data_IF_446563769814
#
_entry.id   IF_446563769814
#
_cell.length_a   1.000
_cell.length_b   1.000
_cell.length_c   1.000
_cell.angle_alpha   90.00
_cell.angle_beta   90.00
_cell.angle_gamma   90.00
#
_symmetry.space_group_name_H-M   'P 1'
#
loop_
_entity.id
_entity.type
_entity.pdbx_description
1 polymer ?
#
# COMPACT_ATOMS: atom_id res chain seq x y z
N UNK A 1 -19.92 32.02 7.73
CA UNK A 1 -18.78 31.72 6.97
C UNK A 1 -19.05 30.40 6.33
N UNK A 2 -18.92 30.46 5.00
CA UNK A 2 -19.49 29.36 3.63
C UNK A 2 -17.89 28.26 4.47
N UNK A 3 -18.63 27.39 4.52
CA UNK A 3 -17.71 25.83 4.09
C UNK A 3 -17.28 25.40 2.65
N UNK A 4 -15.97 25.95 2.35
CA UNK A 4 -15.24 25.73 0.81
C UNK A 4 -15.48 24.00 0.57
N UNK A 5 -15.98 23.52 -0.76
CA UNK A 5 -15.40 22.27 -0.97
C UNK A 5 -14.59 21.65 -0.35
N UNK A 6 -13.47 22.24 -0.51
CA UNK A 6 -12.06 21.70 -0.05
C UNK A 6 -12.30 21.32 1.54
N UNK A 7 -12.53 22.11 2.57
CA UNK A 7 -12.89 21.97 3.58
C UNK A 7 -14.01 20.89 4.26
N UNK A 8 -14.57 20.68 3.20
CA UNK A 8 -15.68 19.59 3.44
C UNK A 8 -14.88 18.07 2.86
N UNK A 9 -14.22 18.24 2.37
CA UNK A 9 -13.36 16.78 1.65
C UNK A 9 -12.58 16.91 2.55
N UNK A 10 -11.53 17.39 3.32
CA UNK A 10 -10.27 16.98 4.22
C UNK A 10 -11.43 16.93 5.81
N UNK A 11 -12.86 17.25 6.14
CA UNK A 11 -13.10 17.27 6.97
C UNK A 11 -13.62 15.37 7.05
N UNK A 12 -14.20 15.41 5.80
CA UNK A 12 -14.79 13.76 5.37
C UNK A 12 -13.89 12.86 5.49
N UNK A 13 -12.03 13.40 5.13
CA UNK A 13 -11.63 12.40 4.19
C UNK A 13 -10.65 11.58 5.97
N UNK A 14 -10.99 12.72 7.24
CA UNK A 14 -10.66 12.59 8.45
C UNK A 14 -11.36 11.86 9.32
N UNK A 15 -12.87 12.19 9.10
CA UNK A 15 -14.27 11.20 9.30
C UNK A 15 -13.56 9.88 9.21
N UNK A 16 -13.45 9.62 7.88
CA UNK A 16 -13.20 8.02 7.38
C UNK A 16 -12.12 7.57 7.68
N UNK A 17 -11.11 8.05 9.02
CA UNK A 17 -9.81 7.57 8.83
C UNK A 17 -10.24 6.49 10.07
N UNK A 18 -10.15 5.00 10.04
CA UNK A 18 -10.45 4.83 10.94
C UNK A 18 -8.70 4.15 12.17
N UNK A 19 -9.23 5.16 13.57
CA UNK A 19 -8.01 5.03 14.63
C UNK A 19 -8.10 3.19 15.19
N UNK A 20 -7.49 2.21 14.72
CA UNK A 20 -7.25 1.39 15.67
C UNK A 20 -8.74 -0.01 15.33
N UNK A 21 -9.08 -0.85 14.43
CA UNK A 21 -9.97 -1.72 15.06
C UNK A 21 -9.12 -2.75 15.62
N UNK A 22 -9.24 -2.66 16.90
CA UNK A 22 -8.73 -3.81 17.57
C UNK A 22 -10.05 -5.15 17.14
N UNK A 23 -8.85 -5.88 16.66
CA UNK A 23 -9.35 -7.61 16.24
C UNK A 23 -10.30 -8.40 17.77
N UNK A 24 -11.14 -7.95 17.54
CA UNK A 24 -12.09 -8.38 18.76
C UNK A 24 -13.09 -8.88 17.93
N UNK A 25 -12.85 -10.46 16.64
CA UNK A 25 -13.80 -11.17 15.95
C UNK A 25 -13.72 -12.12 17.27
N UNK A 26 -15.30 -11.75 17.81
CA UNK A 26 -15.43 -12.83 18.85
C UNK A 26 -16.78 -13.47 18.34
N UNK A 27 -16.86 -15.24 18.15
CA UNK A 27 -17.59 -15.54 17.80
C UNK A 27 -19.06 -15.70 17.81
N UNK A 28 -19.54 -15.52 16.79
CA UNK A 28 -20.91 -16.03 16.68
C UNK A 28 -21.64 -16.96 16.53
N UNK A 29 -21.76 -17.35 17.54
CA UNK A 29 -22.81 -18.55 18.21
C UNK A 29 -24.16 -17.98 19.20
N UNK A 30 -25.18 -18.38 18.46
CA UNK A 30 -26.50 -17.15 19.14
C UNK A 30 -27.11 -17.97 19.86
N UNK A 31 -28.16 -17.50 20.98
CA UNK A 31 -28.86 -17.82 21.17
C UNK A 31 -29.71 -16.95 22.01
N UNK A 32 -30.95 -16.84 21.18
CA UNK A 32 -32.74 -15.87 21.66
C UNK A 32 -32.77 -16.28 23.75
N UNK A 33 -33.18 -15.45 23.51
CA UNK A 33 -34.07 -15.46 25.04
C UNK A 33 -34.27 -13.73 25.49
N UNK A 34 -35.58 -14.14 25.74
CA UNK A 34 -36.55 -12.53 25.87
C UNK A 34 -36.55 -12.04 27.06
N UNK A 35 -36.90 -10.60 27.20
CA UNK A 35 -37.48 -9.56 28.44
C UNK A 35 -37.05 -9.89 29.74
N UNK A 36 -37.39 -9.05 30.46
CA UNK A 36 -38.09 -7.68 30.71
C UNK A 36 -37.70 -6.52 31.57
N UNK A 37 -38.12 -4.91 31.41
CA UNK A 37 -38.21 -3.97 32.61
C UNK A 37 -37.02 -3.83 33.16
N UNK A 38 -37.29 -2.47 33.60
CA UNK A 38 -38.09 -0.99 33.79
C UNK A 38 -36.44 -0.12 34.80
N UNK A 39 -37.25 1.18 34.81
CA UNK A 39 -36.42 2.14 35.20
C UNK A 39 -35.06 1.87 36.19
N UNK A 40 -34.32 2.87 36.23
CA UNK A 40 -34.57 4.52 36.78
C UNK A 40 -32.78 5.14 37.10
N UNK A 41 -32.79 6.21 36.91
CA UNK A 41 -31.72 6.63 36.99
C UNK A 41 -31.18 6.75 38.23
N UNK A 42 -29.95 7.24 39.06
CA UNK A 42 -30.15 8.39 39.88
C UNK A 42 -29.02 9.50 39.26
N UNK A 43 -28.95 10.85 39.34
CA UNK A 43 -28.21 11.88 39.46
C UNK A 43 -27.62 12.24 40.61
N UNK A 44 -26.33 12.46 40.45
CA UNK A 44 -25.66 13.05 41.35
C UNK A 44 -23.93 12.99 41.10
N UNK A 45 -22.92 13.08 41.51
CA UNK A 45 -22.96 14.58 41.58
C UNK A 45 -21.19 14.94 41.36
N UNK A 46 -21.01 16.36 41.28
CA UNK A 46 -18.91 16.74 40.79
C UNK A 46 -18.29 16.20 41.94
N UNK A 47 -17.29 15.83 40.99
CA UNK A 47 -16.37 15.65 41.95
C UNK A 47 -14.93 14.89 41.19
N UNK A 48 -14.62 16.46 41.40
CA UNK A 48 -12.88 16.66 40.42
C UNK A 48 -12.31 15.72 41.29
N UNK A 49 -11.61 14.46 40.79
CA UNK A 49 -10.82 13.57 41.12
C UNK A 49 -9.61 13.68 40.06
N UNK A 50 -8.60 15.05 40.44
CA UNK A 50 -7.48 14.83 39.83
C UNK A 50 -6.76 13.50 40.45
N UNK A 51 -6.40 12.45 39.46
CA UNK A 51 -6.03 11.22 39.51
C UNK A 51 -4.46 11.43 38.69
N UNK A 52 -3.41 11.35 39.56
CA UNK A 52 -2.03 11.51 39.11
C UNK A 52 -1.54 9.87 38.49
N UNK A 53 -1.85 9.53 37.24
CA UNK A 53 -1.70 8.05 36.87
C UNK A 53 -1.95 7.68 35.56
N UNK A 54 -1.03 8.34 34.69
CA UNK A 54 -0.50 7.96 33.11
C UNK A 54 0.35 8.70 32.19
N UNK A 55 1.55 8.34 32.62
CA UNK A 55 2.40 9.27 32.03
C UNK A 55 3.10 8.50 30.78
N UNK A 56 2.31 7.32 30.76
CA UNK A 56 2.28 6.64 28.81
C UNK A 56 1.35 7.02 28.06
N UNK A 57 -0.03 7.95 28.05
CA UNK A 57 -0.79 8.54 27.24
C UNK A 57 -0.46 9.63 26.57
N UNK A 58 0.26 10.35 27.44
CA UNK A 58 0.63 11.86 27.08
C UNK A 58 1.52 11.44 25.55
N UNK A 59 2.66 10.94 25.85
CA UNK A 59 3.51 10.91 24.90
C UNK A 59 3.11 10.24 23.59
N UNK A 60 2.25 9.17 23.39
CA UNK A 60 1.51 8.98 22.19
C UNK A 60 0.27 9.42 21.63
N UNK A 61 0.21 10.14 22.27
CA UNK A 61 -1.65 11.28 21.74
C UNK A 61 -0.73 12.75 21.46
N UNK A 62 0.50 12.99 22.19
CA UNK A 62 1.49 13.67 21.29
C UNK A 62 2.10 13.80 19.62
N UNK A 63 2.41 12.32 19.65
CA UNK A 63 3.11 11.83 18.61
C UNK A 63 1.55 11.78 17.51
N UNK A 64 1.02 11.14 17.75
CA UNK A 64 -0.47 11.03 17.08
C UNK A 64 -0.82 12.73 16.50
N UNK A 65 -0.71 13.39 17.26
CA UNK A 65 -1.07 15.16 17.02
C UNK A 65 0.08 15.38 15.68
N UNK A 66 0.97 15.31 16.11
CA UNK A 66 2.16 15.89 15.15
C UNK A 66 2.25 14.94 13.65
N UNK A 67 1.96 13.54 13.98
CA UNK A 67 1.35 12.83 12.72
C UNK A 67 0.52 13.50 11.62
N UNK A 68 -0.57 13.92 12.49
CA UNK A 68 -1.62 14.27 11.92
C UNK A 68 -1.79 16.24 11.42
N UNK A 69 -0.42 16.56 11.91
CA UNK A 69 -0.29 17.97 11.49
C UNK A 69 0.77 17.69 10.69
N UNK A 70 1.32 17.00 10.81
CA UNK A 70 2.19 16.98 9.02
C UNK A 70 1.35 16.11 7.82
N UNK A 71 0.30 15.49 8.34
CA UNK A 71 -0.15 14.86 6.82
C UNK A 71 -1.40 15.87 6.78
N UNK A 72 -1.61 17.20 7.86
CA UNK A 72 -2.74 18.41 7.48
C UNK A 72 -1.86 19.06 6.25
N UNK A 73 -0.42 19.49 6.38
CA UNK A 73 0.17 20.09 5.75
C UNK A 73 0.18 19.42 4.30
N UNK A 74 0.23 17.97 3.99
CA UNK A 74 0.46 17.53 3.08
C UNK A 74 -1.30 17.49 2.17
N UNK A 75 -2.03 17.24 3.41
CA UNK A 75 -3.47 17.68 2.55
C UNK A 75 -3.79 19.06 1.86
N UNK A 76 -3.37 20.21 2.58
CA UNK A 76 -3.48 21.85 1.77
C UNK A 76 -2.25 21.42 0.77
N UNK A 77 -1.65 21.00 0.11
CA UNK A 77 -0.49 20.77 -0.98
C UNK A 77 -1.63 20.01 -2.10
N UNK A 78 -2.47 19.51 -1.91
CA UNK A 78 -2.87 18.79 -3.08
C UNK A 78 -4.19 19.28 -3.44
N UNK A 79 -4.24 19.23 -4.80
CA UNK A 79 -5.68 19.84 -5.41
C UNK A 79 -6.73 18.96 -5.19
N UNK A 80 -8.25 19.89 -5.53
CA UNK A 80 -9.06 19.39 -5.17
C UNK A 80 -10.12 18.10 -5.85
N UNK A 81 -9.59 17.38 -6.77
CA UNK A 81 -9.30 16.48 -7.42
C UNK A 81 -8.57 15.10 -6.56
N UNK A 82 -7.44 15.58 -6.27
CA UNK A 82 -6.68 14.97 -5.82
C UNK A 82 -6.84 14.25 -4.69
N UNK A 83 -7.88 15.35 -3.53
CA UNK A 83 -8.58 15.18 -2.08
C UNK A 83 -9.35 14.04 -2.78
N UNK A 84 -10.56 14.30 -3.43
CA UNK A 84 -11.91 13.60 -4.16
C UNK A 84 -10.96 12.41 -4.24
N UNK A 85 -9.95 11.62 -5.03
CA UNK A 85 -9.51 10.64 -5.53
C UNK A 85 -8.83 9.76 -4.31
N UNK A 86 -8.03 10.50 -3.31
CA UNK A 86 -8.10 9.93 -2.03
C UNK A 86 -8.96 9.69 -1.11
N UNK A 87 -10.32 10.22 -0.80
CA UNK A 87 -11.09 10.39 0.01
C UNK A 87 -12.25 8.52 -0.86
N UNK A 88 -12.18 8.91 -1.97
CA UNK A 88 -12.94 7.69 -2.16
C UNK A 88 -11.93 6.65 -2.05
N UNK A 89 -10.47 6.68 -1.91
CA UNK A 89 -9.48 5.43 -1.59
C UNK A 89 -9.55 4.89 -0.45
N UNK A 90 -9.78 6.30 0.34
CA UNK A 90 -10.13 5.59 2.40
C UNK A 90 -11.70 5.07 2.34
N UNK A 91 -12.41 5.76 1.71
CA UNK A 91 -13.66 5.75 1.51
C UNK A 91 -14.13 4.06 1.66
N UNK A 92 -13.79 3.85 0.20
CA UNK A 92 -13.79 2.47 0.19
C UNK A 92 -13.03 1.03 0.61
N UNK A 93 -12.21 1.69 1.29
CA UNK A 93 -11.36 0.61 1.79
C UNK A 93 -10.46 -0.40 1.26
N UNK A 94 -10.39 0.23 0.19
CA UNK A 94 -9.90 -0.47 -1.29
C UNK A 94 -10.73 -1.32 -1.87
N UNK A 95 -11.90 -1.25 -1.63
CA UNK A 95 -12.61 -2.07 -3.26
C UNK A 95 -13.32 -1.15 -3.87
N UNK A 96 -12.88 0.15 -4.25
CA UNK A 96 -12.89 0.94 -5.18
C UNK A 96 -11.73 0.93 -5.87
N UNK A 97 -11.38 0.63 -7.33
CA UNK A 97 -10.11 1.41 -7.97
C UNK A 97 -10.54 2.45 -8.14
N UNK A 98 -8.96 3.28 -7.66
CA UNK A 98 -8.95 4.67 -7.14
C UNK A 98 -7.54 5.11 -8.11
N UNK A 99 -7.77 6.08 -8.76
CA UNK A 99 -6.45 6.58 -8.83
C UNK A 99 -4.97 6.70 -8.41
N UNK A 100 -4.00 7.11 -8.83
CA UNK A 100 -2.65 7.44 -8.21
C UNK A 100 -2.65 8.90 -7.64
N UNK A 101 -1.76 8.94 -6.22
CA UNK A 101 -1.93 10.09 -5.50
C UNK A 101 -0.95 10.33 -5.69
N UNK A 102 -0.01 11.19 -7.43
CA UNK A 102 1.41 10.84 -7.58
C UNK A 102 1.26 12.49 -6.95
N UNK A 103 3.01 12.58 -6.09
CA UNK A 103 3.33 13.90 -5.44
C UNK A 103 5.02 13.42 -5.64
N UNK A 104 5.58 14.64 -5.45
CA UNK A 104 7.34 15.16 -5.65
C UNK A 104 8.00 13.95 -4.71
N UNK A 105 8.97 12.94 -5.38
CA UNK A 105 9.72 12.49 -3.83
C UNK A 105 10.41 13.24 -3.08
N UNK A 106 10.71 14.53 -3.61
CA UNK A 106 11.53 15.43 -2.52
C UNK A 106 10.81 16.04 -2.06
N UNK A 107 9.44 15.80 -2.26
CA UNK A 107 8.51 16.75 -1.34
C UNK A 107 8.45 16.23 0.56
N UNK A 108 9.65 16.72 1.02
CA UNK A 108 9.46 16.74 2.31
C UNK A 108 8.77 16.75 3.44
N UNK A 109 8.67 15.79 4.46
CA UNK A 109 7.54 15.49 5.53
C UNK A 109 8.30 15.31 6.77
N UNK A 110 9.50 16.46 7.27
CA UNK A 110 10.45 16.58 8.37
C UNK A 110 9.53 16.95 9.44
N UNK A 111 9.57 16.27 11.15
CA UNK A 111 8.68 16.65 11.80
C UNK A 111 10.08 16.29 13.02
N UNK A 112 10.52 17.92 13.55
CA UNK A 112 11.78 17.95 14.30
C UNK A 112 12.66 16.88 13.28
N UNK A 113 13.45 15.77 14.26
CA UNK A 113 14.23 14.83 13.96
C UNK A 113 13.80 14.07 12.90
N UNK A 114 12.24 13.40 13.03
CA UNK A 114 11.95 12.33 12.64
C UNK A 114 11.90 12.22 10.44
N UNK A 115 12.24 12.11 9.95
CA UNK A 115 12.19 11.85 8.73
C UNK A 115 10.30 10.89 8.12
N UNK A 116 9.28 11.61 7.46
CA UNK A 116 8.21 10.95 6.99
C UNK A 116 8.23 10.56 5.55
N UNK A 117 8.45 9.78 4.87
CA UNK A 117 8.51 9.44 3.68
C UNK A 117 6.78 9.66 3.45
N UNK A 118 6.46 10.39 2.22
CA UNK A 118 5.04 10.40 2.21
C UNK A 118 4.31 9.16 1.80
N UNK A 119 4.48 8.47 1.39
CA UNK A 119 4.01 7.19 1.04
C UNK A 119 3.78 6.48 2.72
N UNK A 120 4.74 6.47 3.12
CA UNK A 120 4.56 5.77 4.48
C UNK A 120 3.52 6.57 5.66
N UNK A 121 3.77 7.91 5.61
CA UNK A 121 2.91 9.35 6.54
C UNK A 121 1.62 8.73 6.16
N UNK A 122 0.93 8.86 4.95
CA UNK A 122 -0.62 8.46 4.67
C UNK A 122 -1.30 6.65 5.09
N UNK A 123 -0.16 6.00 4.77
CA UNK A 123 -0.47 4.85 5.10
C UNK A 123 -0.87 5.10 6.58
N UNK A 124 -0.09 5.46 7.49
CA UNK A 124 0.38 5.18 8.82
C UNK A 124 -0.86 5.73 9.47
N UNK A 125 -1.57 6.94 8.84
CA UNK A 125 -2.81 8.06 8.93
C UNK A 125 -4.29 6.93 8.86
N UNK A 126 -4.29 6.93 7.63
CA UNK A 126 -5.81 6.13 6.66
C UNK A 126 -5.72 4.72 6.83
N UNK A 127 -4.75 3.98 7.24
CA UNK A 127 -4.80 2.79 7.33
C UNK A 127 -3.60 1.70 8.64
N UNK A 128 -2.70 2.20 8.64
CA UNK A 128 -1.76 1.02 9.63
C UNK A 128 -1.44 2.10 10.59
N UNK A 129 -1.86 2.51 11.84
CA UNK A 129 -1.56 3.07 13.15
C UNK A 129 -0.05 2.79 13.24
N UNK A 130 0.04 1.43 13.60
CA UNK A 130 1.17 1.02 14.00
C UNK A 130 2.68 0.41 12.93
N UNK A 131 2.05 1.01 11.61
CA UNK A 131 3.43 0.75 10.68
C UNK A 131 4.90 1.56 11.20
N UNK A 132 5.59 0.92 11.21
CA UNK A 132 7.12 1.17 12.39
C UNK A 132 7.88 1.75 11.13
N UNK A 133 8.13 0.94 9.72
CA UNK A 133 9.26 1.19 8.46
C UNK A 133 8.84 0.88 7.20
N UNK A 134 9.40 1.65 6.47
CA UNK A 134 9.02 1.53 4.87
C UNK A 134 9.13 0.16 4.20
N UNK A 135 9.78 -0.96 4.95
CA UNK A 135 10.22 -2.49 4.58
C UNK A 135 8.67 -3.14 4.67
N UNK A 136 7.82 -2.87 5.86
CA UNK A 136 6.78 -3.67 6.40
C UNK A 136 5.63 -3.30 4.84
N UNK A 137 6.04 -2.30 3.85
CA UNK A 137 4.53 -2.33 2.63
C UNK A 137 5.70 -2.54 1.54
N UNK A 138 5.00 -2.67 0.66
CA UNK A 138 5.21 -3.31 -0.68
C UNK A 138 3.89 -2.60 -1.77
N UNK A 139 4.74 -2.16 -2.80
CA UNK A 139 3.23 -1.62 -3.98
C UNK A 139 2.11 -2.60 -4.50
N UNK A 140 1.20 -2.67 -4.90
CA UNK A 140 0.79 -3.18 -5.38
C UNK A 140 0.63 -2.79 -6.69
N UNK A 141 0.33 -4.42 -7.97
CA UNK A 141 0.57 -4.36 -9.09
C UNK A 141 -0.61 -3.28 -10.11
N UNK A 142 -2.23 -2.66 -8.94
CA UNK A 142 -3.24 -1.99 -9.75
C UNK A 142 -2.67 -0.65 -9.85
N UNK A 143 -1.11 -0.27 -9.18
CA UNK A 143 -0.54 1.45 -9.17
C UNK A 143 0.22 1.22 -10.18
N UNK A 144 -0.10 2.41 -10.92
CA UNK A 144 0.27 3.14 -12.57
C UNK A 144 2.00 3.24 -12.29
N UNK A 145 2.30 3.32 -11.12
CA UNK A 145 3.87 3.71 -10.63
C UNK A 145 4.84 2.26 -10.35
N UNK A 146 3.60 0.84 -10.47
CA UNK A 146 3.92 -0.07 -10.10
C UNK A 146 5.19 -0.65 -11.91
N UNK A 147 4.59 -0.45 -12.66
CA UNK A 147 5.22 -1.29 -13.82
C UNK A 147 5.94 0.29 -14.21
N UNK A 148 5.67 1.60 -14.43
CA UNK A 148 6.24 2.57 -14.71
C UNK A 148 7.31 3.53 -13.72
N UNK A 149 8.01 4.02 -14.17
CA UNK A 149 9.50 4.74 -13.32
C UNK A 149 8.81 5.78 -13.62
N UNK A 150 8.51 6.85 -12.15
CA UNK A 150 8.57 8.10 -12.72
C UNK A 150 9.40 8.72 -11.39
N UNK A 151 10.69 9.52 -12.68
CA UNK A 151 11.77 9.10 -11.13
C UNK A 151 11.44 10.65 -10.13
N UNK A 152 10.84 11.04 -10.36
CA UNK A 152 10.59 12.00 -9.38
C UNK A 152 8.85 12.06 -8.70
N UNK A 153 8.31 11.47 -9.04
CA UNK A 153 7.20 11.15 -8.42
C UNK A 153 6.95 10.09 -7.89
N UNK A 154 6.07 10.37 -6.73
CA UNK A 154 5.93 8.87 -6.25
C UNK A 154 4.09 8.81 -5.65
N UNK A 155 3.68 7.80 -5.85
CA UNK A 155 2.19 7.32 -5.46
C UNK A 155 2.27 6.99 -3.61
N UNK A 156 1.23 8.00 -3.38
CA UNK A 156 0.92 8.32 -2.09
C UNK A 156 -0.25 7.54 -1.61
N UNK A 157 -0.84 7.01 -2.31
CA UNK A 157 -2.42 6.68 -2.16
C UNK A 157 -2.02 5.04 -1.59
N UNK A 158 -3.11 5.12 0.21
CA UNK A 158 -2.67 4.22 0.62
C UNK A 158 -3.00 2.78 0.32
N UNK A 159 -4.16 2.99 -0.39
CA UNK A 159 -4.74 1.57 -1.18
C UNK A 159 -3.49 0.95 -1.83
N UNK A 160 -2.95 1.58 -2.37
CA UNK A 160 -1.95 1.16 -4.03
C UNK A 160 -0.65 0.17 -3.30
N UNK A 161 -0.56 0.60 -1.81
CA UNK A 161 0.19 -0.51 -0.66
C UNK A 161 -0.88 -1.44 -0.40
N UNK A 162 0.56 -2.82 -0.23
CA UNK A 162 -0.28 -4.20 0.88
C UNK A 162 1.13 -4.05 1.88
N UNK A 163 0.52 -4.26 3.31
CA UNK A 163 1.33 -4.42 4.42
C UNK A 163 1.86 -6.04 4.24
N UNK A 164 3.34 -6.44 4.06
CA UNK A 164 3.60 -7.48 4.06
C UNK A 164 3.58 -8.24 5.83
N UNK A 165 3.19 -9.62 5.55
CA UNK A 165 3.01 -10.52 6.83
C UNK A 165 4.59 -10.41 7.18
N UNK A 166 5.18 -10.47 8.75
CA UNK A 166 5.63 -10.30 9.10
C UNK A 166 6.14 -11.81 9.45
N UNK A 167 7.13 -12.41 8.66
CA UNK A 167 7.31 -14.13 8.52
C UNK A 167 8.12 -13.86 10.32
N UNK A 168 7.38 -14.57 10.96
CA UNK A 168 7.51 -14.36 12.46
C UNK A 168 8.28 -16.13 13.01
N UNK A 169 7.76 -17.16 11.88
CA UNK A 169 8.19 -18.22 11.72
C UNK A 169 9.43 -18.25 10.96
N UNK A 170 10.20 -18.84 11.69
CA UNK A 170 11.84 -19.07 10.51
C UNK A 170 10.75 -20.34 9.56
N UNK A 171 11.01 -20.69 8.34
CA UNK A 171 10.65 -21.10 7.43
C UNK A 171 11.15 -22.86 8.20
N UNK A 172 9.81 -23.64 7.73
CA UNK A 172 9.89 -24.65 8.16
C UNK A 172 11.20 -25.65 7.82
N UNK A 173 11.43 -26.52 8.39
CA UNK A 173 13.14 -27.11 8.31
C UNK A 173 13.04 -27.75 7.07
N UNK A 174 12.37 -27.49 6.09
CA UNK A 174 12.57 -28.24 4.51
C UNK A 174 13.31 -27.34 4.05
N UNK A 175 14.58 -26.70 3.99
CA UNK A 175 15.55 -27.27 3.24
C UNK A 175 16.93 -28.56 3.12
N UNK A 176 16.20 -29.13 4.10
CA UNK A 176 17.27 -30.18 4.02
C UNK A 176 16.36 -31.48 3.42
N UNK A 177 16.41 -31.04 1.86
CA UNK A 177 16.66 -32.07 0.74
C UNK A 177 17.76 -33.04 0.87
N UNK A 178 17.79 -34.11 1.51
CA UNK A 178 19.18 -35.12 1.30
C UNK A 178 19.12 -34.94 0.07
N UNK A 179 20.22 -34.05 -0.39
CA UNK A 179 20.97 -34.13 -1.80
C UNK A 179 21.52 -35.47 -1.66
N UNK A 180 22.21 -36.00 -0.98
CA UNK A 180 22.45 -37.49 -0.53
C UNK A 180 21.94 -38.63 -1.40
N UNK A 181 21.08 -38.53 -2.41
CA UNK A 181 20.83 -39.15 -3.59
C UNK A 181 21.44 -38.54 -4.87
N UNK A 182 21.91 -37.53 -4.73
CA UNK A 182 22.41 -36.76 -5.82
C UNK A 182 23.80 -37.80 -5.86
N UNK A 183 24.44 -38.46 -5.57
CA UNK A 183 25.71 -38.99 -4.88
C UNK A 183 25.87 -39.81 -6.33
N UNK A 184 26.81 -39.31 -7.56
CA UNK A 184 26.75 -39.92 -8.77
C UNK A 184 27.55 -41.18 -8.17
N UNK A 185 26.72 -42.50 -8.74
CA UNK A 185 27.18 -43.79 -8.47
C UNK A 185 28.40 -44.11 -9.45
N UNK A 186 29.33 -44.13 -9.01
CA UNK A 186 30.52 -44.46 -10.29
C UNK A 186 30.47 -45.65 -11.09
N UNK A 187 29.14 -46.17 -12.02
CA UNK A 187 28.95 -46.33 -12.59
C UNK A 187 29.62 -46.07 -14.26
N UNK A 188 30.71 -46.90 -14.86
CA UNK A 188 31.32 -46.64 -16.02
C UNK A 188 30.17 -45.78 -17.20
N UNK A 189 29.95 -44.99 -18.19
CA UNK A 189 29.21 -44.59 -18.54
C UNK A 189 28.60 -45.66 -19.77
N UNK A 190 27.85 -46.25 -20.04
CA UNK A 190 27.15 -46.82 -21.18
C UNK A 190 28.30 -46.35 -22.51
N UNK A 191 28.79 -48.21 -23.13
CA UNK A 191 29.27 -47.58 -24.32
C UNK A 191 28.49 -46.96 -25.97
N UNK A 192 27.73 -46.26 -25.36
CA UNK A 192 27.34 -45.75 -27.00
C UNK A 192 26.75 -43.78 -26.75
N UNK A 193 28.07 -43.27 -26.98
CA UNK A 193 28.19 -42.13 -27.77
C UNK A 193 29.02 -41.98 -28.85
N UNK A 194 28.63 -42.59 -29.99
CA UNK A 194 28.55 -42.59 -31.05
C UNK A 194 28.07 -41.57 -31.91
N UNK A 195 27.28 -40.40 -32.06
CA UNK A 195 26.64 -39.77 -32.85
C UNK A 195 27.17 -38.56 -33.01
N UNK A 196 27.59 -38.00 -34.41
CA UNK A 196 28.29 -36.64 -34.85
C UNK A 196 27.53 -35.47 -34.45
N UNK A 197 28.42 -34.50 -33.80
CA UNK A 197 27.58 -33.22 -33.34
C UNK A 197 27.79 -32.48 -34.58
N UNK A 198 26.91 -33.29 -35.63
CA UNK A 198 26.63 -31.99 -36.94
C UNK A 198 24.89 -32.31 -37.06
N UNK A 199 24.75 -31.13 -36.13
CA UNK A 199 23.53 -30.03 -36.93
C UNK A 199 22.95 -28.96 -35.49
N UNK A 200 23.89 -27.77 -35.49
CA UNK A 200 22.94 -26.86 -35.09
C UNK A 200 24.20 -25.47 -35.32
N UNK A 201 24.22 -25.21 -36.44
CA UNK A 201 24.75 -24.10 -36.94
C UNK A 201 23.30 -22.77 -36.26
N UNK A 202 23.96 -21.88 -35.87
CA UNK A 202 22.70 -20.13 -35.30
C UNK A 202 22.38 -20.13 -37.12
N UNK A 203 21.27 -20.15 -36.89
CA UNK A 203 20.29 -19.66 -37.99
C UNK A 203 20.07 -18.21 -37.82
N UNK A 204 20.36 -17.33 -38.06
CA UNK A 204 20.97 -16.06 -37.84
C UNK A 204 19.96 -15.48 -39.72
N UNK A 205 18.40 -15.82 -39.73
CA UNK A 205 18.00 -15.08 -40.96
C UNK A 205 16.53 -15.71 -40.41
N UNK A 206 15.80 -15.06 -39.65
CA UNK A 206 14.74 -14.69 -39.64
C UNK A 206 13.69 -13.38 -38.73
N UNK A 207 14.26 -12.16 -39.79
CA UNK A 207 13.81 -10.76 -39.95
C UNK A 207 14.31 -10.03 -40.82
N UNK A 208 14.01 -10.75 -41.91
CA UNK A 208 13.74 -9.75 -43.10
C UNK A 208 12.57 -10.06 -43.87
N UNK A 209 11.51 -9.28 -43.81
CA UNK A 209 10.21 -9.27 -44.55
C UNK A 209 9.27 -8.00 -44.15
N UNK A 210 9.03 -6.94 -44.84
CA UNK A 210 7.85 -6.04 -44.73
C UNK A 210 7.45 -5.64 -43.37
N UNK A 211 8.02 -3.84 -43.32
CA UNK A 211 7.04 -3.04 -43.83
C UNK A 211 7.63 -1.63 -43.62
N UNK A 212 8.14 -1.27 -45.25
CA UNK A 212 8.22 0.24 -45.11
C UNK A 212 6.98 0.24 -45.95
N UNK A 213 6.08 1.26 -45.16
CA UNK A 213 5.24 2.03 -45.40
C UNK A 213 5.83 3.58 -46.17
N UNK A 214 6.12 3.63 -47.19
CA UNK A 214 6.62 4.66 -48.11
C UNK A 214 5.23 5.38 -48.19
N UNK A 215 5.23 6.83 -47.45
CA UNK A 215 3.65 7.57 -47.97
C UNK A 215 4.41 8.52 -49.21
N UNK A 216 4.23 8.32 -50.65
CA UNK A 216 4.39 8.85 -51.76
C UNK A 216 3.10 10.15 -51.55
N UNK A 217 4.09 11.63 -51.67
CA UNK A 217 3.04 12.60 -52.32
C UNK A 217 3.21 12.74 -53.80
N UNK A 218 2.10 11.81 -54.62
CA UNK A 218 2.33 12.14 -55.99
C UNK A 218 1.22 12.81 -56.62
N UNK A 219 0.67 14.01 -57.19
CA UNK A 219 0.28 15.03 -58.06
C UNK A 219 -0.60 14.99 -57.99
N UNK A 220 -1.12 16.48 -58.32
CA UNK A 220 -2.07 16.91 -58.85
C UNK A 220 -1.46 18.17 -59.53
N UNK A 221 -0.80 18.12 -60.69
CA UNK A 221 -0.51 19.63 -61.81
C UNK A 221 -1.74 19.55 -62.87
N UNK A 222 -2.21 20.25 -63.16
CA UNK A 222 -3.00 20.81 -64.47
C UNK A 222 -4.25 20.91 -64.43
N UNK A 223 -5.43 21.41 -64.49
CA UNK A 223 -5.22 23.03 -65.63
C UNK A 223 -6.02 24.26 -64.56
#
# INVERSE_FOLDING_TARGET
>A
MFRTKRSVLVRRLWRSHAPGGKEEEEEAAGESGAAVAEARAPACGGGRGCCPGKAGRGGRAAASAELKALTHAVLKRLKERQLEGLLHAVESRGGARTPCLLLPAKADSWLGQHWYPLPMLLCKVFRWPDLRHCSEVKRLCCCETYSKAHPELVCCNPHHLSRLCELESPPPPYSRYPMDFLKPNESPPPPYSRYPMDFLKPNAELFTGLQQGEVEPGSLLLQ
#
